data_IF_567659713096
#
_entry.id   IF_567659713096
#
_cell.length_a   1.000
_cell.length_b   1.000
_cell.length_c   1.000
_cell.angle_alpha   90.00
_cell.angle_beta   90.00
_cell.angle_gamma   90.00
#
_symmetry.space_group_name_H-M   'P 1'
#
loop_
_entity.id
_entity.type
_entity.pdbx_description
1 polymer ?
#
# COMPACT_ATOMS: atom_id res chain seq x y z
N UNK A 1 9.52 6.82 29.89
CA UNK A 1 7.93 6.46 29.42
C UNK A 1 7.82 7.23 27.95
N UNK A 2 8.63 7.76 27.26
CA UNK A 2 8.60 8.09 26.24
C UNK A 2 8.65 6.88 25.30
N UNK A 3 9.17 6.03 25.20
CA UNK A 3 9.09 4.88 24.70
C UNK A 3 8.18 4.15 24.67
N UNK A 4 7.64 3.91 25.67
CA UNK A 4 5.99 3.14 25.91
C UNK A 4 4.88 4.54 25.32
N UNK A 5 4.78 5.08 24.97
CA UNK A 5 4.17 6.23 24.40
C UNK A 5 4.07 5.76 22.74
N UNK A 6 5.31 5.77 22.15
CA UNK A 6 5.54 5.52 21.14
C UNK A 6 4.83 4.27 20.67
N UNK A 7 4.79 3.29 21.26
CA UNK A 7 4.43 2.06 21.15
C UNK A 7 2.76 2.23 21.09
N UNK A 8 2.40 2.83 21.65
CA UNK A 8 0.54 3.42 21.81
C UNK A 8 0.33 3.66 20.54
N UNK A 9 0.84 4.60 20.54
CA UNK A 9 0.74 5.60 19.21
C UNK A 9 0.59 4.77 17.75
N UNK A 10 1.78 4.01 18.09
CA UNK A 10 2.01 2.82 17.21
C UNK A 10 0.24 2.04 16.59
N UNK A 11 0.77 1.36 17.85
CA UNK A 11 -0.77 0.44 17.73
C UNK A 11 -2.43 1.56 17.41
N UNK A 12 -2.05 2.05 17.64
CA UNK A 12 -3.59 3.35 17.32
C UNK A 12 -3.43 3.29 16.24
N UNK A 13 -2.34 4.07 15.53
CA UNK A 13 -2.24 4.09 14.08
C UNK A 13 -2.38 2.78 13.09
N UNK A 14 -1.77 1.60 13.92
CA UNK A 14 -2.40 0.44 13.09
C UNK A 14 -3.75 0.06 12.73
N UNK A 15 -4.40 0.38 14.20
CA UNK A 15 -5.91 0.05 14.22
C UNK A 15 -6.26 1.07 13.52
N UNK A 16 -6.41 1.92 13.89
CA UNK A 16 -7.37 3.13 13.14
C UNK A 16 -6.80 3.31 11.45
N UNK A 17 -5.52 2.80 10.94
CA UNK A 17 -5.58 2.84 9.54
C UNK A 17 -6.35 1.80 9.11
N UNK A 18 -6.31 0.59 9.55
CA UNK A 18 -6.87 -0.45 9.56
C UNK A 18 -8.33 -0.70 9.17
N UNK A 19 -8.96 0.00 10.34
CA UNK A 19 -10.84 0.12 10.22
C UNK A 19 -10.50 1.64 9.27
N UNK A 20 -10.21 2.11 8.55
CA UNK A 20 -9.89 3.19 7.32
C UNK A 20 -9.64 2.01 6.52
N UNK A 21 -8.39 1.67 6.18
CA UNK A 21 -8.82 0.63 5.56
C UNK A 21 -9.98 -0.55 5.15
N UNK A 22 -10.04 -0.97 5.74
CA UNK A 22 -11.89 -2.16 6.06
C UNK A 22 -12.98 -1.24 4.97
N UNK A 23 -13.19 0.17 6.14
CA UNK A 23 -14.24 0.71 5.45
C UNK A 23 -14.56 1.38 4.16
N UNK A 24 -13.21 1.19 3.31
CA UNK A 24 -13.01 1.64 2.03
C UNK A 24 -13.61 0.73 1.15
N UNK A 25 -13.39 -0.87 1.76
CA UNK A 25 -13.25 -2.10 0.77
C UNK A 25 -11.76 -2.64 0.41
N UNK A 26 -10.98 -2.10 1.58
CA UNK A 26 -9.45 -2.33 0.91
C UNK A 26 -9.19 -1.41 -0.24
N UNK A 27 -9.71 -1.33 -0.81
CA UNK A 27 -9.47 -0.58 -2.14
C UNK A 27 -8.77 1.36 -1.95
N UNK A 28 -8.80 1.67 -0.79
CA UNK A 28 -8.61 3.15 -0.53
C UNK A 28 -7.32 3.84 -1.56
N UNK A 29 -6.42 3.00 -1.47
CA UNK A 29 -5.18 3.46 -2.43
C UNK A 29 -5.23 3.13 -4.27
N UNK A 30 -6.23 2.24 -4.18
CA UNK A 30 -6.19 1.15 -5.60
C UNK A 30 -7.03 1.73 -6.41
N UNK A 31 -7.05 2.19 -7.78
CA UNK A 31 -7.99 2.72 -8.69
C UNK A 31 -8.63 1.31 -9.22
N UNK A 32 -10.01 1.17 -9.33
CA UNK A 32 -10.85 -0.34 -9.75
C UNK A 32 -10.95 -0.57 -10.67
N UNK A 33 -9.83 0.08 -12.12
CA UNK A 33 -9.76 -0.76 -12.99
C UNK A 33 -8.45 -0.19 -13.60
N UNK A 34 -7.70 -1.79 -13.95
CA UNK A 34 -5.93 -2.21 -15.16
C UNK A 34 -6.26 -1.85 -16.47
N UNK A 35 -5.55 -0.57 -16.47
CA UNK A 35 -5.39 -0.49 -17.98
C UNK A 35 -4.41 -1.88 -18.77
N UNK A 36 -5.58 -2.10 -19.73
CA UNK A 36 -4.83 -3.67 -20.10
C UNK A 36 -4.73 -2.82 -22.19
N UNK A 37 -3.27 -3.04 -21.81
CA UNK A 37 -3.31 -2.17 -23.92
C UNK A 37 -2.84 -3.52 -24.36
N UNK A 38 -3.83 -3.88 -25.56
CA UNK A 38 -3.73 -4.77 -26.08
C UNK A 38 -3.01 -4.16 -27.91
N UNK A 39 -1.87 -4.70 -27.85
CA UNK A 39 -1.47 -4.39 -29.18
C UNK A 39 -1.86 -5.44 -30.48
N UNK A 40 -3.07 -5.15 -31.12
CA UNK A 40 -3.07 -6.16 -32.32
C UNK A 40 -2.74 -5.33 -33.21
N UNK A 41 -1.58 -6.30 -34.10
CA UNK A 41 -1.21 -6.34 -35.51
C UNK A 41 -2.11 -6.75 -36.42
N UNK A 42 -2.57 -5.71 -37.44
CA UNK A 42 -3.72 -5.91 -38.61
C UNK A 42 -2.75 -6.34 -39.85
N UNK A 43 -2.87 -7.41 -39.78
CA UNK A 43 -1.83 -8.49 -40.84
C UNK A 43 -2.14 -8.05 -41.84
N UNK A 44 -3.76 -7.30 -42.39
CA UNK A 44 -3.51 -7.21 -43.83
C UNK A 44 -3.07 -5.63 -43.61
N UNK A 45 -3.30 -4.99 -43.31
CA UNK A 45 -2.77 -4.03 -43.56
C UNK A 45 -1.09 -2.90 -42.76
N UNK A 46 -0.76 -3.98 -42.08
CA UNK A 46 0.85 -3.70 -41.45
C UNK A 46 0.70 -2.77 -40.43
N UNK A 47 -0.80 -1.99 -40.32
CA UNK A 47 -1.11 -0.76 -38.79
C UNK A 47 -0.93 -1.43 -37.66
N UNK A 48 -0.16 -1.65 -36.48
CA UNK A 48 -0.58 -1.40 -35.28
C UNK A 48 -1.57 -0.74 -34.84
N UNK A 49 -2.79 -1.16 -34.23
CA UNK A 49 -3.79 -0.62 -33.25
C UNK A 49 -3.27 -0.86 -32.02
N UNK A 50 -3.65 0.19 -31.09
CA UNK A 50 -3.46 -0.06 -29.60
C UNK A 50 -5.09 0.19 -28.94
N UNK A 51 -5.26 -1.18 -28.73
CA UNK A 51 -6.72 -1.04 -28.03
C UNK A 51 -6.44 -0.97 -26.76
N UNK A 52 -6.96 -0.25 -26.10
CA UNK A 52 -7.09 0.07 -24.33
C UNK A 52 -8.08 -0.05 -24.17
N UNK A 53 -8.33 -1.49 -23.28
CA UNK A 53 -9.34 -2.13 -22.43
C UNK A 53 -9.57 -1.96 -20.79
N UNK A 54 -10.29 -1.82 -20.60
CA UNK A 54 -10.00 -1.55 -18.61
C UNK A 54 -10.51 -2.73 -18.13
N UNK A 55 -9.98 -3.47 -17.31
CA UNK A 55 -10.30 -4.44 -16.45
C UNK A 55 -11.06 -4.51 -14.69
N UNK A 56 -11.54 -4.61 -14.85
CA UNK A 56 -11.85 -5.08 -12.97
C UNK A 56 -11.20 -5.52 -12.37
N UNK A 57 -9.85 -5.30 -11.60
CA UNK A 57 -9.02 -6.53 -10.77
C UNK A 57 -9.09 -5.77 -9.95
N UNK A 58 -9.73 -6.57 -8.79
CA UNK A 58 -9.93 -6.54 -7.33
C UNK A 58 -8.20 -6.51 -6.89
N UNK A 59 -7.83 -4.97 -5.97
CA UNK A 59 -6.62 -4.76 -5.36
C UNK A 59 -6.37 -4.25 -4.72
N UNK A 60 -6.39 -5.21 -3.47
CA UNK A 60 -6.29 -5.11 -1.70
C UNK A 60 -5.56 -4.05 -1.05
N UNK A 61 -4.91 -3.11 -2.12
CA UNK A 61 -5.01 -1.41 -1.74
C UNK A 61 -3.50 -2.19 -0.37
N UNK A 62 -2.75 -3.14 -0.66
CA UNK A 62 -1.87 -3.48 0.52
C UNK A 62 -0.57 -3.05 -0.07
N UNK A 63 -0.32 -3.23 -0.95
CA UNK A 63 1.03 -2.82 -1.87
C UNK A 63 0.57 -1.57 -2.84
N UNK A 64 1.53 -0.45 -3.14
CA UNK A 64 1.53 -0.08 -4.06
C UNK A 64 1.12 -0.32 -5.59
N UNK A 65 0.29 0.13 -6.47
CA UNK A 65 0.34 -0.28 -7.91
C UNK A 65 0.71 -0.18 -8.76
N UNK A 66 1.84 1.43 -8.26
CA UNK A 66 3.44 1.39 -9.03
C UNK A 66 4.40 1.25 -8.76
N UNK A 67 5.57 0.05 -9.16
CA UNK A 67 7.07 0.65 -8.42
C UNK A 67 7.68 1.62 -8.17
N UNK A 68 7.28 3.19 -8.34
CA UNK A 68 7.54 4.28 -7.99
C UNK A 68 7.70 4.23 -6.34
N UNK A 69 8.74 4.69 -6.15
CA UNK A 69 9.08 4.74 -4.14
C UNK A 69 7.95 5.83 -3.92
N UNK A 70 7.32 7.03 -4.48
CA UNK A 70 6.48 7.63 -4.41
C UNK A 70 5.22 7.04 -3.99
N UNK A 71 4.46 6.13 -4.42
CA UNK A 71 4.20 5.44 -4.33
C UNK A 71 3.58 4.57 -2.84
N UNK A 72 5.00 4.42 -2.40
CA UNK A 72 4.70 3.44 -1.14
C UNK A 72 3.78 4.16 -0.12
N UNK A 73 3.66 5.40 0.02
CA UNK A 73 2.84 5.96 1.21
C UNK A 73 1.61 5.84 0.99
N UNK A 74 1.20 6.03 -0.21
CA UNK A 74 -0.10 5.07 -0.78
C UNK A 74 -0.22 3.38 -0.33
N UNK A 75 -0.01 2.98 0.46
CA UNK A 75 -0.21 1.53 0.73
C UNK A 75 -0.50 1.35 2.01
N UNK A 76 -1.50 0.61 2.65
CA UNK A 76 -1.80 -0.13 3.86
C UNK A 76 -0.29 -0.69 4.08
N UNK A 77 0.19 -1.26 3.50
CA UNK A 77 1.05 -2.20 3.89
C UNK A 77 2.71 -1.48 4.10
N UNK A 78 2.65 0.33 3.62
CA UNK A 78 3.64 0.94 4.28
C UNK A 78 3.54 1.16 5.80
N UNK A 79 1.52 1.90 6.34
CA UNK A 79 1.48 2.24 7.36
C UNK A 79 1.69 0.74 8.52
N UNK A 80 1.45 -0.18 8.31
CA UNK A 80 1.85 -1.40 8.86
C UNK A 80 3.47 -1.35 9.08
N UNK A 81 4.51 -1.21 8.16
CA UNK A 81 5.24 -1.76 8.03
C UNK A 81 6.50 -0.54 8.68
N UNK A 82 6.23 0.93 8.77
CA UNK A 82 6.70 1.97 9.43
C UNK A 82 5.97 1.68 11.30
N UNK A 83 4.87 1.08 11.64
CA UNK A 83 4.25 1.29 12.77
C UNK A 83 4.87 -0.16 13.30
N UNK A 84 5.17 -1.24 12.80
CA UNK A 84 6.15 -2.39 13.35
C UNK A 84 7.19 -2.03 13.59
N UNK A 85 8.10 -1.02 12.62
CA UNK A 85 9.26 -1.03 12.77
C UNK A 85 9.42 0.01 14.20
N UNK A 86 8.64 0.91 13.91
CA UNK A 86 8.29 2.09 15.80
C UNK A 86 8.45 1.22 16.85
N UNK A 87 7.66 0.04 16.74
CA UNK A 87 7.29 -0.44 18.32
C UNK A 87 8.54 -1.00 18.34
N UNK A 88 9.27 -2.19 16.88
CA UNK A 88 10.43 -2.84 17.28
C UNK A 88 11.34 -2.03 17.85
N UNK A 89 11.81 -0.78 17.23
CA UNK A 89 13.07 0.29 17.84
C UNK A 89 12.68 0.30 18.49
N UNK A 90 11.05 0.55 19.02
CA UNK A 90 11.24 1.64 20.48
C UNK A 90 11.04 0.53 21.90
N UNK A 91 10.48 -1.02 21.27
CA UNK A 91 11.06 -1.79 22.92
C UNK A 91 12.91 -2.13 22.64
N UNK A 92 12.94 -2.12 21.32
CA UNK A 92 14.66 -2.25 21.64
C UNK A 92 15.20 -1.25 22.81
N UNK A 93 15.06 0.16 22.64
CA UNK A 93 15.56 1.17 22.92
C UNK A 93 14.54 1.21 24.43
N UNK A 94 13.32 0.71 24.89
CA UNK A 94 13.17 0.46 26.08
C UNK A 94 14.17 -0.23 26.66
N UNK A 95 14.37 -1.40 26.38
CA UNK A 95 15.39 -2.41 27.05
C UNK A 95 16.95 -1.85 27.04
N UNK A 96 17.50 -0.97 26.51
CA UNK A 96 18.45 -0.36 26.31
C UNK A 96 18.41 0.59 27.64
N UNK A 97 17.63 1.28 27.41
CA UNK A 97 17.22 2.55 28.79
C UNK A 97 17.02 1.99 29.89
N UNK A 98 16.66 0.93 30.43
CA UNK A 98 16.76 0.03 31.47
C UNK A 98 17.47 -0.87 32.18
N UNK A 99 18.57 -1.05 31.57
CA UNK A 99 20.11 -1.52 31.58
C UNK A 99 20.93 -0.77 31.81
#
# INVERSE_FOLDING_TARGET
MFWKLIIGISIIACIVGGVIWISHGMEIYTKDREKVVTVIKDEVFGTTREEVSWKPTFKYGLLPDDANFMALPRSYGFVLGLSFAAIIGSAIMLKRSRS
#
